data_IF_710573467642
#
_entry.id   IF_710573467642
#
_cell.length_a   1.000
_cell.length_b   1.000
_cell.length_c   1.000
_cell.angle_alpha   90.00
_cell.angle_beta   90.00
_cell.angle_gamma   90.00
#
_symmetry.space_group_name_H-M   'P 1'
#
loop_
_entity.id
_entity.type
_entity.pdbx_description
1 polymer ?
#
# COMPACT_ATOMS: atom_id res chain seq x y z
N UNK A 1 10.91 8.91 4.48
CA UNK A 1 9.82 8.50 5.85
C UNK A 1 8.83 7.69 5.40
N UNK A 2 8.39 6.66 5.67
CA UNK A 2 7.61 5.72 5.58
C UNK A 2 6.41 6.49 5.94
N UNK A 3 5.17 6.58 5.34
CA UNK A 3 3.55 7.36 5.54
C UNK A 3 2.93 6.08 5.77
N UNK A 4 2.30 6.05 7.02
CA UNK A 4 1.12 5.25 6.85
C UNK A 4 -0.15 5.58 7.74
N UNK A 5 -1.37 4.90 7.24
CA UNK A 5 -2.50 4.91 7.51
C UNK A 5 -3.09 3.76 7.82
N UNK A 6 -3.70 3.98 9.15
CA UNK A 6 -4.18 3.18 10.19
C UNK A 6 -5.72 2.98 9.57
N UNK A 7 -6.43 1.95 9.20
CA UNK A 7 -8.01 1.40 9.02
C UNK A 7 -8.68 0.89 10.15
N UNK A 8 -9.89 1.54 10.60
CA UNK A 8 -10.48 1.09 10.99
C UNK A 8 -10.54 -0.40 12.00
N UNK A 9 -10.22 -1.09 11.18
CA UNK A 9 -10.22 -2.56 11.41
C UNK A 9 -8.73 -3.07 11.82
N UNK A 10 -7.83 -2.21 11.95
CA UNK A 10 -7.05 -2.16 12.92
C UNK A 10 -5.71 -2.63 11.01
N UNK A 11 -6.36 -2.17 10.36
CA UNK A 11 -5.16 -2.86 9.26
C UNK A 11 -4.54 -1.34 8.58
N UNK A 12 -3.13 -1.46 8.55
CA UNK A 12 -2.25 -0.98 8.43
C UNK A 12 -1.84 -0.63 6.54
N UNK A 13 -2.44 0.62 5.70
CA UNK A 13 -1.87 0.69 4.40
C UNK A 13 -0.93 1.59 4.22
N UNK A 14 0.70 1.62 4.04
CA UNK A 14 1.73 2.11 4.00
C UNK A 14 2.40 1.98 2.71
N UNK A 15 3.01 3.33 2.17
CA UNK A 15 3.61 3.48 0.73
C UNK A 15 5.09 3.11 1.07
N UNK A 16 5.97 2.15 0.49
CA UNK A 16 6.95 2.06 0.34
C UNK A 16 8.08 2.26 -0.32
N UNK A 17 9.28 3.06 -0.59
CA UNK A 17 10.37 3.05 -1.70
C UNK A 17 10.90 2.12 -1.63
N UNK A 18 11.32 1.37 -2.49
CA UNK A 18 11.87 0.16 -3.09
C UNK A 18 12.98 0.33 -3.87
N UNK A 19 14.45 0.81 -3.18
CA UNK A 19 15.60 0.80 -4.38
C UNK A 19 15.73 -0.61 -4.88
N UNK A 20 15.69 -0.96 -6.38
CA UNK A 20 16.36 -1.61 -7.09
C UNK A 20 16.99 -1.51 -8.19
N UNK A 21 17.18 -1.39 -8.99
CA UNK A 21 17.65 -1.10 -10.76
C UNK A 21 17.09 -0.11 -10.90
N UNK A 22 16.19 0.37 -10.46
CA UNK A 22 14.58 1.84 -10.44
C UNK A 22 14.08 1.84 -9.34
N UNK A 23 13.77 2.89 -8.69
CA UNK A 23 13.20 2.81 -7.69
C UNK A 23 11.73 3.09 -7.81
N UNK A 24 11.35 2.12 -7.10
CA UNK A 24 9.59 1.97 -7.09
C UNK A 24 8.78 1.93 -5.91
N UNK A 25 7.45 3.39 -5.88
CA UNK A 25 7.16 3.08 -4.64
C UNK A 25 6.01 1.57 -4.87
N UNK A 26 6.12 1.27 -4.20
CA UNK A 26 5.00 -0.04 -3.48
C UNK A 26 4.13 0.36 -2.58
N UNK A 27 2.74 -0.40 -2.97
CA UNK A 27 1.60 -0.10 -1.59
C UNK A 27 2.28 -1.26 -0.73
N UNK A 28 1.99 -1.23 0.41
CA UNK A 28 2.06 -2.28 1.39
C UNK A 28 0.86 -2.29 2.48
N UNK A 29 0.10 -3.48 2.62
CA UNK A 29 -1.01 -4.05 3.61
C UNK A 29 -0.56 -4.44 5.03
N UNK A 30 -0.48 -4.17 5.58
CA UNK A 30 -0.33 -4.79 7.28
C UNK A 30 -1.29 -5.16 8.05
N UNK A 31 -2.14 -6.64 8.55
CA UNK A 31 -2.54 -6.49 10.09
C UNK A 31 -1.80 -6.98 11.57
N UNK A 32 -1.84 -6.18 12.50
CA UNK A 32 -1.16 -6.79 12.95
C UNK A 32 -1.45 -8.12 14.00
N UNK A 33 -2.79 -9.00 13.69
CA UNK A 33 -3.19 -9.62 13.93
C UNK A 33 -2.82 -10.88 13.63
N UNK A 34 -2.36 -10.89 12.00
CA UNK A 34 -2.51 -11.90 10.94
C UNK A 34 -1.32 -12.58 11.52
N UNK A 35 -0.91 -13.53 10.38
CA UNK A 35 -0.19 -14.68 10.82
C UNK A 35 1.52 -13.65 9.95
N UNK A 36 2.49 -14.04 10.66
CA UNK A 36 3.82 -13.92 10.19
C UNK A 36 4.29 -13.53 8.74
N UNK A 37 3.94 -14.83 8.00
CA UNK A 37 3.78 -14.81 6.49
C UNK A 37 2.72 -14.44 5.66
N UNK A 38 1.74 -13.59 6.41
CA UNK A 38 0.42 -12.91 5.74
C UNK A 38 1.20 -11.44 6.15
N UNK A 39 1.66 -10.76 6.71
CA UNK A 39 1.83 -9.79 7.14
C UNK A 39 2.68 -8.65 6.41
N UNK A 40 2.87 -7.47 6.28
CA UNK A 40 3.25 -6.80 5.24
C UNK A 40 3.41 -7.35 3.55
N UNK A 41 2.14 -7.60 3.18
CA UNK A 41 1.98 -8.27 1.67
C UNK A 41 1.63 -6.53 1.16
N UNK A 42 2.73 -6.77 0.01
CA UNK A 42 2.70 -5.70 -1.17
C UNK A 42 1.34 -6.23 -1.86
N UNK A 43 0.31 -5.09 -2.17
CA UNK A 43 -0.96 -5.02 -2.73
C UNK A 43 -0.91 -4.42 -3.70
N UNK A 44 0.22 -3.66 -4.57
CA UNK A 44 0.27 -3.23 -5.77
C UNK A 44 1.48 -1.99 -5.59
N UNK A 45 1.55 -0.79 -6.80
CA UNK A 45 2.31 -0.30 -6.96
C UNK A 45 1.75 1.20 -6.97
N UNK A 46 2.38 2.46 -7.32
CA UNK A 46 2.78 3.73 -7.66
C UNK A 46 3.49 3.39 -8.60
N UNK A 47 2.85 4.24 -9.66
CA UNK A 47 3.93 4.59 -11.24
C UNK A 47 3.16 6.28 -11.41
N UNK A 48 4.71 6.92 -11.40
CA UNK A 48 4.46 7.94 -11.83
C UNK A 48 3.79 8.65 -13.37
N UNK A 49 2.67 9.76 -13.02
CA UNK A 49 1.87 9.93 -14.20
C UNK A 49 0.72 8.63 -14.35
N UNK A 50 0.78 7.34 -13.84
CA UNK A 50 -0.74 6.30 -13.75
C UNK A 50 -1.06 6.28 -12.81
N UNK A 51 -0.48 6.61 -11.41
CA UNK A 51 -1.31 6.37 -10.45
C UNK A 51 -1.00 4.98 -9.74
N UNK A 52 -1.96 4.43 -8.55
CA UNK A 52 -1.98 3.42 -8.64
C UNK A 52 -2.27 2.11 -9.30
N UNK A 53 -1.49 1.00 -9.10
CA UNK A 53 -1.84 -0.14 -9.86
C UNK A 53 -1.53 -1.34 -8.98
N UNK A 54 -3.04 -1.73 -8.86
CA UNK A 54 -2.98 -3.05 -8.15
C UNK A 54 -2.21 -4.12 -8.74
N UNK A 55 -1.69 -5.26 -7.27
CA UNK A 55 -0.81 -6.79 -7.99
C UNK A 55 -2.29 -6.95 -7.93
N UNK A 56 -1.78 -8.23 -9.54
CA UNK A 56 -2.78 -9.22 -10.07
C UNK A 56 -3.51 -9.85 -8.75
N UNK A 57 -4.86 -10.50 -8.73
CA UNK A 57 -5.52 -11.09 -7.84
C UNK A 57 -5.15 -11.07 -5.95
N UNK A 58 -4.84 -9.73 -6.44
CA UNK A 58 -4.49 -8.61 -4.94
C UNK A 58 -5.95 -8.49 -4.21
N UNK A 59 -7.00 -9.03 -3.80
CA UNK A 59 -8.36 -8.13 -3.24
C UNK A 59 -7.72 -7.49 -2.34
N UNK A 60 -6.75 -7.71 -1.71
CA UNK A 60 -6.64 -6.33 0.24
C UNK A 60 -6.87 -4.92 -0.69
N UNK A 61 -5.55 -4.88 -1.68
CA UNK A 61 -5.20 -3.49 -2.57
C UNK A 61 -6.44 -2.96 -3.26
N UNK A 62 -7.78 -3.75 -3.38
CA UNK A 62 -9.36 -3.06 -3.91
C UNK A 62 -10.23 -3.07 -3.04
N UNK A 63 -10.51 -3.33 -2.17
CA UNK A 63 -11.07 -3.14 -0.81
C UNK A 63 -11.36 -1.22 -0.64
N UNK A 64 -12.71 -0.87 -1.09
CA UNK A 64 -12.60 0.35 -0.45
C UNK A 64 -12.05 1.61 0.29
N UNK A 65 -11.72 1.02 1.51
CA UNK A 65 -11.25 1.44 2.87
C UNK A 65 -9.75 1.58 2.47
N UNK A 66 -9.10 0.69 1.96
CA UNK A 66 -7.57 0.37 1.17
C UNK A 66 -7.50 1.42 0.15
N UNK A 67 -8.35 1.75 -0.68
CA UNK A 67 -8.47 2.71 -2.14
C UNK A 67 -8.28 3.84 -1.28
N UNK A 68 -9.34 4.10 -0.64
CA UNK A 68 -9.33 5.75 0.14
C UNK A 68 -7.59 5.67 0.74
N UNK A 69 -7.71 4.80 1.78
CA UNK A 69 -6.32 5.43 2.44
C UNK A 69 -5.11 5.62 1.13
N UNK A 70 -4.86 4.63 0.29
CA UNK A 70 -3.59 5.06 -1.33
C UNK A 70 -3.62 6.36 -1.64
N UNK A 71 -5.24 6.69 -1.96
CA UNK A 71 -5.60 8.15 -2.40
C UNK A 71 -4.86 9.03 -1.39
N UNK A 72 -5.30 9.24 -0.14
CA UNK A 72 -5.29 10.01 0.76
C UNK A 72 -3.43 10.01 0.78
N UNK A 73 -2.94 9.21 0.90
CA UNK A 73 -1.03 8.59 1.13
C UNK A 73 -0.64 9.55 -0.32
N UNK A 74 -1.33 9.20 -1.01
CA UNK A 74 -0.61 9.43 -2.58
C UNK A 74 -0.86 11.32 -2.36
N UNK A 75 -1.83 11.76 -2.61
CA UNK A 75 -2.58 13.48 -2.22
C UNK A 75 -1.17 13.78 -1.13
N UNK A 76 -1.54 13.16 -0.18
CA UNK A 76 -0.57 13.70 0.87
C UNK A 76 1.14 14.10 0.74
N UNK A 77 1.40 13.34 -0.63
CA UNK A 77 3.04 12.94 -1.03
C UNK A 77 3.07 14.06 -2.58
N UNK A 78 2.25 14.67 -2.80
CA UNK A 78 2.37 15.24 -4.08
C UNK A 78 2.26 17.18 -3.93
#
# INVERSE_FOLDING_TARGET
MSRIKHLDNGTNVRLETRTGTEATTVVVVDHPDAPDDMRNYEVGRLFPGLGFLPAPFCEAGLRPATLRAIADLIEENT
#
